data_IF_991452971462
#
_entry.id   IF_991452971462
#
_cell.length_a   1.000
_cell.length_b   1.000
_cell.length_c   1.000
_cell.angle_alpha   90.00
_cell.angle_beta   90.00
_cell.angle_gamma   90.00
#
_symmetry.space_group_name_H-M   'P 1'
#
loop_
_entity.id
_entity.type
_entity.pdbx_description
1 polymer ?
#
# COMPACT_ATOMS: atom_id res chain seq x y z
N UNK A 1 0.42 -12.82 -10.33
CA UNK A 1 1.63 -11.41 -10.28
C UNK A 1 0.76 -9.88 -10.74
N UNK A 2 1.18 -9.10 -9.76
CA UNK A 2 0.66 -7.68 -9.92
C UNK A 2 0.69 -7.00 -11.36
N UNK A 3 2.22 -7.46 -11.81
CA UNK A 3 2.48 -7.61 -13.25
C UNK A 3 1.46 -8.21 -14.80
N UNK A 4 0.27 -8.86 -14.09
CA UNK A 4 -0.31 -9.84 -14.88
C UNK A 4 -1.73 -9.83 -14.67
N UNK A 5 -2.12 -8.86 -13.72
CA UNK A 5 -3.45 -8.78 -13.31
C UNK A 5 -4.59 -7.76 -14.75
N UNK A 6 -5.25 -8.33 -14.58
CA UNK A 6 -6.12 -8.36 -15.74
C UNK A 6 -6.82 -6.52 -15.67
N UNK A 7 -6.77 -6.23 -14.83
CA UNK A 7 -7.63 -4.67 -14.30
C UNK A 7 -6.80 -3.54 -13.47
N UNK A 8 -7.07 -2.69 -13.08
CA UNK A 8 -6.60 -2.20 -12.02
C UNK A 8 -7.35 -2.48 -10.56
N UNK A 9 -8.39 -2.99 -10.34
CA UNK A 9 -8.89 -4.03 -9.41
C UNK A 9 -8.34 -5.12 -8.96
N UNK A 10 -7.88 -6.23 -10.17
CA UNK A 10 -7.30 -6.84 -9.68
C UNK A 10 -5.79 -6.82 -9.31
N UNK A 11 -4.70 -5.56 -9.74
CA UNK A 11 -4.06 -4.91 -9.55
C UNK A 11 -3.68 -4.57 -7.88
N UNK A 12 -4.19 -3.91 -7.11
CA UNK A 12 -4.48 -3.83 -6.01
C UNK A 12 -4.79 -4.59 -5.28
N UNK A 13 -5.86 -5.97 -5.99
CA UNK A 13 -5.80 -6.70 -4.90
C UNK A 13 -4.21 -7.41 -4.76
N UNK A 14 -3.65 -8.10 -5.86
CA UNK A 14 -2.31 -8.62 -5.84
C UNK A 14 -1.10 -7.71 -5.48
N UNK A 15 -1.36 -5.96 -5.05
CA UNK A 15 -0.28 -5.60 -4.71
C UNK A 15 -0.36 -5.65 -2.88
N UNK A 16 -1.32 -6.05 -2.30
CA UNK A 16 -1.06 -6.85 -0.54
C UNK A 16 -0.26 -7.59 -0.27
N UNK A 17 0.39 -8.74 -1.23
CA UNK A 17 1.10 -9.88 -1.25
C UNK A 17 3.00 -9.29 -1.07
N UNK A 18 2.64 -8.66 -2.46
CA UNK A 18 4.12 -7.48 -2.96
C UNK A 18 4.52 -6.56 -1.61
N UNK A 19 3.43 -5.52 -1.20
CA UNK A 19 4.12 -4.73 0.05
C UNK A 19 4.34 -5.47 1.17
N UNK A 20 3.74 -6.97 1.75
CA UNK A 20 4.50 -7.37 2.83
C UNK A 20 5.92 -7.91 2.43
N UNK A 21 6.17 -8.33 1.80
CA UNK A 21 7.42 -8.97 0.95
C UNK A 21 8.25 -7.76 0.97
N UNK A 22 8.08 -6.55 0.42
CA UNK A 22 8.66 -5.37 0.72
C UNK A 22 8.86 -5.05 1.97
N UNK A 23 8.05 -4.79 2.99
CA UNK A 23 8.17 -4.46 4.16
C UNK A 23 8.98 -5.27 5.08
N UNK A 24 9.52 -6.98 4.62
CA UNK A 24 10.32 -7.58 5.69
C UNK A 24 11.40 -6.90 5.03
N UNK A 25 11.81 -7.02 3.91
CA UNK A 25 13.03 -6.60 3.23
C UNK A 25 13.56 -4.82 4.45
N UNK A 26 14.67 -4.40 3.60
CA UNK A 26 15.08 -3.09 4.36
C UNK A 26 14.84 -1.57 3.49
N UNK A 27 13.81 -1.09 4.30
CA UNK A 27 13.31 0.12 3.61
C UNK A 27 14.71 1.33 3.93
N UNK A 28 14.70 1.69 2.27
CA UNK A 28 15.63 3.24 2.02
C UNK A 28 15.24 3.71 2.64
N UNK A 29 16.08 5.15 3.03
CA UNK A 29 16.03 6.13 3.57
C UNK A 29 15.23 6.69 2.31
N UNK A 30 14.14 7.90 3.37
CA UNK A 30 13.61 8.74 2.75
C UNK A 30 12.45 7.73 2.35
N UNK A 31 12.05 6.85 2.30
CA UNK A 31 11.31 5.70 2.40
C UNK A 31 10.42 5.36 3.96
N UNK A 32 8.67 5.37 3.80
CA UNK A 32 8.15 5.09 5.10
C UNK A 32 7.01 4.43 5.00
N UNK A 33 6.82 3.26 6.24
CA UNK A 33 5.86 2.59 6.09
C UNK A 33 4.31 2.58 6.37
N UNK A 34 3.63 2.81 5.71
CA UNK A 34 1.94 3.01 5.88
C UNK A 34 0.70 2.36 6.25
N UNK A 35 -0.34 2.55 6.90
CA UNK A 35 -1.13 1.35 6.93
C UNK A 35 -3.00 1.71 6.58
N UNK A 36 -3.19 1.09 5.93
CA UNK A 36 -4.49 1.67 5.76
C UNK A 36 -5.79 0.40 6.60
N UNK A 37 -6.35 0.49 7.26
CA UNK A 37 -7.43 -0.61 8.40
C UNK A 37 -8.57 -0.96 7.59
N UNK A 38 -8.77 -0.85 5.89
CA UNK A 38 -10.23 -0.95 5.56
C UNK A 38 -9.60 -1.48 4.45
N UNK A 39 -8.52 -1.99 4.44
CA UNK A 39 -7.69 -2.61 3.14
C UNK A 39 -7.99 -3.96 3.10
N UNK A 40 -8.26 -4.74 1.99
CA UNK A 40 -8.65 -6.36 2.17
C UNK A 40 -9.86 -6.63 2.76
N UNK A 41 -10.80 -6.17 2.58
CA UNK A 41 -11.81 -5.95 3.74
C UNK A 41 -11.74 -6.08 5.16
N UNK A 42 -11.20 -4.86 5.49
CA UNK A 42 -11.28 -4.31 7.06
C UNK A 42 -10.07 -5.48 7.60
N UNK A 43 -9.55 -5.92 6.94
CA UNK A 43 -7.98 -6.90 7.57
C UNK A 43 -7.06 -5.98 7.88
N UNK A 44 -6.90 -4.93 7.08
CA UNK A 44 -5.83 -4.17 6.77
C UNK A 44 -4.85 -4.80 5.77
N UNK A 45 -3.34 -3.60 5.44
CA UNK A 45 -2.67 -3.66 4.41
C UNK A 45 -1.66 -2.88 5.04
N UNK A 46 -0.47 -2.65 4.78
CA UNK A 46 0.67 -2.17 4.58
C UNK A 46 1.18 -1.87 3.54
N UNK A 47 2.11 -0.67 3.56
CA UNK A 47 2.80 -0.22 1.89
C UNK A 47 3.71 -0.05 2.39
N UNK A 48 4.65 0.70 1.14
CA UNK A 48 5.71 1.52 1.47
C UNK A 48 5.96 2.58 0.34
N UNK A 49 5.95 3.69 0.66
CA UNK A 49 6.14 5.09 0.09
C UNK A 49 7.06 6.18 0.21
N UNK A 50 7.24 6.89 -0.16
CA UNK A 50 8.14 8.11 -0.37
C UNK A 50 7.67 8.84 1.06
N UNK A 51 8.42 9.12 1.94
CA UNK A 51 8.43 9.94 2.89
C UNK A 51 7.76 11.33 2.60
N UNK A 52 6.71 11.44 2.48
CA UNK A 52 6.27 12.73 2.12
C UNK A 52 4.91 13.01 3.15
N UNK A 53 4.67 14.66 3.40
CA UNK A 53 3.37 15.01 4.28
C UNK A 53 2.29 14.01 3.93
N UNK A 54 1.97 13.71 2.62
CA UNK A 54 0.75 13.00 2.43
C UNK A 54 0.71 11.57 1.89
N UNK A 55 -0.46 11.07 2.79
CA UNK A 55 -0.57 9.50 2.87
C UNK A 55 -1.06 9.40 0.83
N UNK A 56 -0.20 8.45 0.15
CA UNK A 56 -0.91 7.88 -1.32
C UNK A 56 -1.19 6.28 -1.08
N UNK A 57 -2.65 6.18 -0.64
CA UNK A 57 -3.07 4.87 -0.50
C UNK A 57 -3.30 4.40 -1.62
N UNK A 58 -2.87 2.81 -2.18
CA UNK A 58 -2.78 2.60 -3.71
C UNK A 58 -3.76 1.35 -3.68
N UNK A 59 -4.82 0.99 -2.20
CA UNK A 59 -5.53 0.22 -2.36
C UNK A 59 -7.13 0.24 -3.00
N UNK A 60 -7.78 1.87 -3.08
CA UNK A 60 -8.54 2.34 -3.35
C UNK A 60 -8.54 3.35 -4.29
N UNK A 61 -7.38 3.72 -4.80
CA UNK A 61 -7.41 4.65 -6.24
C UNK A 61 -7.74 6.28 -5.28
N UNK A 62 -8.23 6.77 -5.95
CA UNK A 62 -8.55 8.72 -5.95
C UNK A 62 -10.02 8.54 -5.16
N UNK A 63 -10.41 7.40 -4.80
CA UNK A 63 -11.66 7.61 -4.17
C UNK A 63 -10.92 7.45 -2.31
N UNK A 64 -9.91 7.15 -1.97
CA UNK A 64 -9.66 7.05 -0.69
C UNK A 64 -8.16 7.53 -0.84
N UNK A 65 -7.36 8.06 -1.81
CA UNK A 65 -5.76 7.95 -1.93
C UNK A 65 -5.60 8.72 -0.69
N UNK A 66 -5.73 9.35 0.22
CA UNK A 66 -5.64 10.09 1.42
C UNK A 66 -5.77 9.85 2.78
N UNK A 67 -5.81 8.48 2.53
CA UNK A 67 -6.81 7.42 4.07
C UNK A 67 -5.61 6.69 4.16
N UNK A 68 -5.88 6.59 5.24
CA UNK A 68 -4.49 5.64 6.38
C UNK A 68 -3.68 6.04 7.54
N UNK A 69 -2.93 6.09 7.94
CA UNK A 69 -1.56 6.82 8.34
C UNK A 69 -0.46 6.25 8.42
N UNK A 70 0.51 6.91 8.23
CA UNK A 70 1.91 6.07 8.65
C UNK A 70 2.26 5.30 9.56
N UNK A 71 3.02 4.23 9.98
CA UNK A 71 3.15 3.79 10.62
C UNK A 71 5.01 3.21 10.65
N UNK A 72 5.53 3.75 12.63
CA UNK A 72 6.16 3.48 12.66
C UNK A 72 7.22 2.33 12.64
#
# INVERSE_FOLDING_TARGET
>A
NAASAADIAAVRVAFKPLSEEVRKGQIPEGYVVAYCPMADGDKGAHWVQKDQPQIANPYFGASMLRCGGFKE
#
